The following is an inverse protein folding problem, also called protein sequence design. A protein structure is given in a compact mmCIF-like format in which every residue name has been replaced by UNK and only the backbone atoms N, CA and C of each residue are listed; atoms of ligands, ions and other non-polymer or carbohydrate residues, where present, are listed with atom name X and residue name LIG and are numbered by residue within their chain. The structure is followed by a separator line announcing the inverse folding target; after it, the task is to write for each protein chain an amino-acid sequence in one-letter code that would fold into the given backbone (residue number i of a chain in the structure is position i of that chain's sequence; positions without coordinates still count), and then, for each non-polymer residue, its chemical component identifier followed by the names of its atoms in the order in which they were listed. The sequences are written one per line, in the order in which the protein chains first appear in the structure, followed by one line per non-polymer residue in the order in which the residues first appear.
data_IF_917095618321
#
_entry.id   IF_917095618321
#
_cell.length_a   1.000
_cell.length_b   1.000
_cell.length_c   1.000
_cell.angle_alpha   90.00
_cell.angle_beta   90.00
_cell.angle_gamma   90.00
#
_symmetry.space_group_name_H-M   'P 1'
#
loop_
_entity.id
_entity.type
_entity.pdbx_description
1 polymer ?
#
# COMPACT_ATOMS: atom_id res chain seq x y z
N UNK A 1 95.17 -10.95 17.20
CA UNK A 1 94.55 -10.75 16.22
C UNK A 1 93.01 -10.99 16.37
N UNK A 2 91.63 -10.50 16.92
CA UNK A 2 90.42 -10.48 16.90
C UNK A 2 89.54 -10.13 15.63
N UNK A 3 89.18 -11.41 15.49
CA UNK A 3 88.32 -11.23 14.32
C UNK A 3 87.17 -9.74 14.18
N UNK A 4 86.75 -8.98 13.29
CA UNK A 4 85.79 -7.96 12.86
C UNK A 4 84.30 -8.25 13.51
N UNK A 5 83.99 -7.42 14.60
CA UNK A 5 82.42 -8.02 14.89
C UNK A 5 81.72 -7.34 13.99
N UNK A 6 80.66 -7.77 13.43
CA UNK A 6 79.29 -7.57 11.92
C UNK A 6 78.92 -6.46 12.35
N UNK A 7 78.78 -5.46 11.38
CA UNK A 7 78.06 -4.16 11.82
C UNK A 7 76.49 -4.51 11.62
N UNK A 8 75.69 -4.71 12.76
CA UNK A 8 74.17 -4.40 12.17
C UNK A 8 73.54 -3.03 12.09
N UNK A 9 73.30 -3.39 10.96
CA UNK A 9 72.84 -2.28 9.88
C UNK A 9 71.31 -1.82 10.85
N UNK A 10 71.18 -1.01 11.57
CA UNK A 10 70.29 -0.47 11.98
C UNK A 10 68.77 -0.48 11.50
N UNK A 11 68.14 -1.21 11.87
CA UNK A 11 66.93 -1.18 11.13
C UNK A 11 65.94 0.22 11.85
N UNK A 12 66.63 1.26 10.79
CA UNK A 12 65.87 2.22 10.74
C UNK A 12 64.24 3.34 11.29
N UNK A 13 64.30 2.62 12.40
CA UNK A 13 62.42 3.22 13.31
C UNK A 13 62.60 5.00 12.19
N UNK A 14 61.48 4.86 11.55
CA UNK A 14 60.80 6.03 10.82
C UNK A 14 59.52 6.56 11.66
N UNK A 15 59.51 7.39 12.47
CA UNK A 15 58.49 7.21 13.66
C UNK A 15 57.40 8.35 12.63
N UNK A 16 57.86 8.88 11.80
CA UNK A 16 56.58 9.90 10.99
C UNK A 16 55.98 8.72 10.14
N UNK A 17 56.56 7.65 9.67
CA UNK A 17 55.81 6.84 8.63
C UNK A 17 55.20 5.76 8.97
N UNK A 18 55.76 5.30 10.34
CA UNK A 18 54.47 4.45 11.29
C UNK A 18 52.98 4.96 11.84
N UNK A 19 53.43 6.45 12.15
CA UNK A 19 52.30 6.97 12.49
C UNK A 19 51.26 7.36 11.87
N UNK A 20 51.79 7.98 10.45
CA UNK A 20 50.98 8.42 8.96
C UNK A 20 50.44 7.28 8.62
N UNK A 21 50.72 5.95 8.62
CA UNK A 21 50.23 4.17 8.38
C UNK A 21 48.74 4.15 9.22
N UNK A 22 49.10 3.81 10.33
CA UNK A 22 48.95 4.01 11.79
C UNK A 22 47.71 4.65 11.36
N UNK A 23 47.32 6.04 11.60
CA UNK A 23 45.88 7.35 11.59
C UNK A 23 45.43 6.42 10.00
N UNK A 24 46.21 6.15 9.11
CA UNK A 24 45.39 6.39 8.00
C UNK A 24 44.64 4.69 8.61
N UNK A 25 45.02 3.93 8.82
CA UNK A 25 44.43 2.50 9.02
C UNK A 25 43.09 2.83 9.87
N UNK A 26 43.58 3.51 10.59
CA UNK A 26 42.28 3.46 11.97
C UNK A 26 41.20 5.02 11.30
N UNK A 27 41.53 5.97 10.31
CA UNK A 27 40.29 6.53 9.79
C UNK A 27 40.06 5.54 8.33
N UNK A 28 40.64 4.90 7.65
CA UNK A 28 39.76 3.66 6.92
C UNK A 28 38.79 2.61 8.01
N UNK A 29 39.34 2.21 9.01
CA UNK A 29 38.42 1.34 9.81
C UNK A 29 36.87 2.05 10.28
N UNK A 30 37.80 3.45 10.67
CA UNK A 30 36.19 4.09 11.04
C UNK A 30 35.52 4.72 9.83
N UNK A 31 35.99 4.26 8.80
CA UNK A 31 35.35 4.79 7.20
C UNK A 31 34.39 3.61 7.03
N UNK A 32 35.05 2.33 7.08
CA UNK A 32 33.84 1.49 6.95
C UNK A 32 33.05 0.85 7.90
N UNK A 33 33.48 1.45 8.84
CA UNK A 33 32.39 0.97 10.27
C UNK A 33 30.94 1.65 9.62
N UNK A 34 31.15 3.48 9.70
CA UNK A 34 30.07 4.29 9.08
C UNK A 34 29.35 3.75 8.28
N UNK A 35 30.45 3.24 6.53
CA UNK A 35 29.31 2.47 5.48
C UNK A 35 28.75 1.55 5.77
N UNK A 36 29.65 0.66 6.58
CA UNK A 36 28.16 -0.41 7.31
C UNK A 36 27.23 -0.03 7.94
N UNK A 37 27.36 0.83 8.83
CA UNK A 37 25.97 1.37 9.58
C UNK A 37 25.17 1.97 8.59
N UNK A 38 25.60 2.65 7.78
CA UNK A 38 24.40 3.29 6.39
C UNK A 38 23.70 2.05 5.90
N UNK A 39 24.32 1.19 5.33
CA UNK A 39 23.84 0.11 4.34
C UNK A 39 22.97 -1.33 5.42
N UNK A 40 23.00 -1.08 7.04
CA UNK A 40 22.35 -1.66 7.44
C UNK A 40 20.90 -0.60 7.76
N UNK A 41 21.05 0.58 8.36
CA UNK A 41 19.89 1.76 8.13
C UNK A 41 19.65 1.48 7.16
N UNK A 42 19.76 1.86 5.83
CA UNK A 42 18.81 1.93 4.83
C UNK A 42 18.19 0.44 4.34
N UNK A 43 18.74 -0.88 4.81
CA UNK A 43 17.72 -1.90 5.15
C UNK A 43 16.67 -2.10 5.82
N UNK A 44 16.85 -1.37 6.98
CA UNK A 44 15.92 -1.53 7.80
C UNK A 44 15.02 -0.68 7.47
N UNK A 45 15.45 1.18 7.19
CA UNK A 45 14.09 1.55 6.69
C UNK A 45 13.16 1.25 5.25
N UNK A 46 14.07 0.53 4.55
CA UNK A 46 13.77 -0.11 3.31
C UNK A 46 12.30 -0.85 3.57
N UNK A 47 12.93 -1.93 4.55
CA UNK A 47 11.93 -3.22 5.54
C UNK A 47 10.70 -1.93 6.36
N UNK A 48 10.98 -1.26 6.88
CA UNK A 48 9.84 -0.31 7.77
C UNK A 48 8.89 0.05 6.35
N UNK A 49 9.51 1.45 5.77
CA UNK A 49 8.88 1.92 4.46
C UNK A 49 8.03 0.56 3.87
N UNK A 50 8.17 -0.47 3.39
CA UNK A 50 7.46 -1.67 2.65
C UNK A 50 6.65 -1.28 3.84
N UNK A 51 6.70 -1.72 4.95
CA UNK A 51 5.58 -2.24 6.02
C UNK A 51 4.60 -1.19 6.24
N UNK A 52 5.04 -0.01 6.64
CA UNK A 52 4.39 1.26 6.73
C UNK A 52 3.32 1.59 5.26
N UNK A 53 3.81 0.87 3.87
CA UNK A 53 3.13 1.09 2.24
C UNK A 53 1.78 -0.09 2.66
N UNK A 54 2.46 -1.02 3.39
CA UNK A 54 1.21 -2.26 3.66
C UNK A 54 0.57 -1.82 4.43
N UNK A 55 0.89 -1.29 5.81
CA UNK A 55 -0.21 -0.97 6.53
C UNK A 55 -1.17 0.25 5.97
N UNK A 56 -0.97 1.11 5.33
CA UNK A 56 -1.53 2.57 4.53
C UNK A 56 -2.22 1.83 3.89
N UNK A 57 -2.21 0.92 3.03
CA UNK A 57 -3.06 0.39 1.90
C UNK A 57 -4.06 -0.83 2.57
N UNK A 58 -3.57 -1.41 3.90
CA UNK A 58 -4.76 -2.23 4.71
C UNK A 58 -5.59 -0.91 5.22
N UNK A 59 -4.92 -0.04 5.93
CA UNK A 59 -6.14 1.34 6.08
C UNK A 59 -6.92 1.94 5.19
N UNK A 60 -6.59 2.07 4.56
CA UNK A 60 -7.07 2.41 2.95
C UNK A 60 -8.19 1.37 2.63
N UNK A 61 -8.10 0.26 2.72
CA UNK A 61 -9.10 -0.93 2.34
C UNK A 61 -9.92 -0.88 3.39
N UNK A 62 -9.58 -1.26 4.89
CA UNK A 62 -10.30 -1.03 5.30
C UNK A 62 -11.54 0.31 5.98
N UNK A 63 -10.94 1.55 5.62
CA UNK A 63 -11.99 2.59 4.88
C UNK A 63 -12.93 2.59 4.20
N UNK A 64 -12.07 1.74 2.83
CA UNK A 64 -13.00 1.80 1.93
C UNK A 64 -14.56 0.43 2.08
N UNK A 65 -13.81 -0.12 3.24
CA UNK A 65 -14.89 -1.44 3.79
C UNK A 65 -15.76 -0.36 4.47
N UNK A 66 -15.11 -0.12 5.32
CA UNK A 66 -16.18 1.15 6.17
C UNK A 66 -17.16 1.90 5.26
N UNK A 67 -17.20 2.65 4.27
CA UNK A 67 -18.00 3.13 3.22
C UNK A 67 -18.80 2.29 3.04
N UNK A 68 -18.71 1.21 2.87
CA UNK A 68 -20.22 0.82 2.66
C UNK A 68 -21.28 0.88 3.59
N UNK A 69 -21.74 2.02 3.53
CA UNK A 69 -22.87 2.58 4.09
C UNK A 69 -23.88 1.30 4.40
N UNK A 70 -24.48 1.07 5.64
CA UNK A 70 -25.28 0.24 5.71
C UNK A 70 -26.78 0.91 4.64
N UNK A 71 -26.64 1.49 4.46
CA UNK A 71 -28.09 2.64 3.51
C UNK A 71 -28.00 2.25 2.41
N UNK A 72 -26.34 1.89 1.68
CA UNK A 72 -26.48 1.70 0.62
C UNK A 72 -26.67 0.50 0.46
N UNK A 73 -26.29 -0.84 1.32
CA UNK A 73 -26.70 -2.13 1.63
C UNK A 73 -28.50 -2.22 1.55
N UNK A 74 -29.18 -1.85 2.13
CA UNK A 74 -30.84 -1.61 2.45
C UNK A 74 -31.23 -0.90 0.87
N UNK A 75 -31.03 0.35 -0.04
CA UNK A 75 -30.85 0.43 -1.45
C UNK A 75 -30.91 -1.02 -2.06
N UNK A 76 -29.85 -1.28 -2.27
CA UNK A 76 -29.47 -2.67 -3.19
C UNK A 76 -30.46 -3.31 -2.95
N UNK A 77 -30.90 -4.11 -1.83
CA UNK A 77 -31.62 -4.79 -1.45
C UNK A 77 -33.28 -4.60 -1.74
N UNK A 78 -33.58 -3.62 -2.04
CA UNK A 78 -34.67 -2.96 -2.07
C UNK A 78 -34.93 -2.67 -4.18
N UNK A 79 -34.11 -2.07 -4.27
CA UNK A 79 -33.93 -2.35 -6.25
C UNK A 79 -33.85 -3.95 -6.36
N UNK A 80 -32.68 -4.65 -5.71
CA UNK A 80 -33.42 -6.33 -6.40
C UNK A 80 -34.50 -6.86 -5.65
N UNK A 81 -35.45 -6.14 -5.04
CA UNK A 81 -36.69 -6.33 -4.38
C UNK A 81 -37.64 -5.93 -5.53
N UNK A 82 -37.47 -4.86 -6.02
CA UNK A 82 -38.78 -4.06 -7.57
C UNK A 82 -38.06 -5.21 -8.65
N UNK A 83 -37.23 -6.19 -8.86
CA UNK A 83 -37.16 -6.50 -9.78
C UNK A 83 -37.64 -8.17 -9.62
N UNK A 84 -37.61 -8.67 -8.53
CA UNK A 84 -37.93 -10.49 -8.29
C UNK A 84 -39.25 -10.50 -8.69
N UNK A 85 -40.35 -9.46 -9.20
CA UNK A 85 -41.77 -9.23 -9.71
C UNK A 85 -41.93 -9.31 -11.35
N UNK A 86 -40.47 -8.90 -11.84
CA UNK A 86 -40.85 -7.92 -13.29
C UNK A 86 -39.90 -8.74 -13.77
N UNK A 87 -38.92 -8.65 -13.06
CA UNK A 87 -37.37 -9.32 -13.86
C UNK A 87 -36.79 -10.63 -12.87
N UNK A 88 -37.41 -11.60 -12.46
CA UNK A 88 -36.37 -12.56 -11.55
C UNK A 88 -34.79 -12.98 -12.33
N UNK A 89 -34.65 -12.97 -13.26
CA UNK A 89 -33.28 -13.00 -13.87
C UNK A 89 -32.41 -12.33 -13.81
N UNK A 90 -33.18 -10.68 -13.56
CA UNK A 90 -31.60 -9.59 -13.54
C UNK A 90 -31.61 -9.29 -11.96
N UNK A 91 -32.92 -9.44 -11.21
CA UNK A 91 -32.54 -9.50 -9.30
C UNK A 91 -31.89 -10.44 -9.23
N UNK A 92 -31.40 -11.95 -9.94
CA UNK A 92 -30.79 -13.11 -8.79
C UNK A 92 -29.48 -12.61 -9.77
N UNK A 93 -28.84 -12.37 -10.72
CA UNK A 93 -27.54 -11.53 -11.44
C UNK A 93 -27.23 -9.92 -10.07
N UNK A 94 -27.96 -9.57 -10.04
CA UNK A 94 -27.52 -8.10 -9.15
C UNK A 94 -27.63 -9.07 -7.66
N UNK A 95 -28.10 -9.47 -7.06
CA UNK A 95 -28.39 -10.20 -5.80
C UNK A 95 -27.01 -11.05 -5.79
N UNK A 96 -26.54 -11.91 -6.40
CA UNK A 96 -25.23 -12.94 -6.49
C UNK A 96 -23.90 -11.53 -6.49
N UNK A 97 -23.90 -10.32 -7.82
CA UNK A 97 -23.17 -9.20 -7.27
C UNK A 97 -22.81 -8.62 -6.23
N UNK A 98 -24.54 -8.01 -5.45
CA UNK A 98 -24.55 -8.09 -4.20
C UNK A 98 -23.32 -8.93 -2.74
N UNK A 99 -23.80 -10.49 -2.75
CA UNK A 99 -23.14 -11.17 -2.05
C UNK A 99 -22.00 -11.04 -2.31
N UNK A 100 -21.44 -11.26 -3.62
CA UNK A 100 -19.63 -11.34 -3.82
C UNK A 100 -18.69 -10.14 -3.52
N UNK A 101 -19.49 -8.68 -3.80
CA UNK A 101 -19.20 -7.41 -3.13
C UNK A 101 -19.19 -7.42 -1.48
N UNK A 102 -19.64 -7.74 -0.69
CA UNK A 102 -20.01 -7.70 0.45
C UNK A 102 -18.80 -9.36 1.10
N UNK A 103 -18.97 -10.17 0.12
CA UNK A 103 -17.86 -11.27 0.27
C UNK A 103 -16.61 -10.78 0.37
N UNK A 104 -16.06 -10.01 -0.50
CA UNK A 104 -14.89 -9.38 -0.60
C UNK A 104 -14.57 -8.42 0.59
N UNK A 105 -16.03 -7.59 0.71
CA UNK A 105 -15.41 -6.77 1.75
C UNK A 105 -15.66 -7.55 2.72
N UNK A 106 -15.95 -8.39 3.43
CA UNK A 106 -16.06 -9.03 4.99
C UNK A 106 -14.62 -9.59 4.83
N UNK A 107 -14.67 -10.82 3.66
CA UNK A 107 -13.19 -11.83 4.55
C UNK A 107 -12.02 -11.39 3.71
N UNK A 108 -11.69 -10.45 2.60
CA UNK A 108 -10.44 -9.68 1.92
C UNK A 108 -9.64 -9.53 3.17
N UNK A 109 -10.23 -8.97 3.57
CA UNK A 109 -9.49 -8.22 4.80
C UNK A 109 -8.05 -8.37 6.05
N UNK A 110 -7.95 -9.83 5.75
CA UNK A 110 -7.50 -10.57 6.68
C UNK A 110 -6.41 -11.71 5.37
N UNK A 111 -6.45 -11.29 4.66
CA UNK A 111 -5.29 -12.12 3.73
C UNK A 111 -3.62 -10.94 3.41
N UNK A 112 -2.36 -11.63 3.69
CA UNK A 112 -1.66 -10.43 3.36
C UNK A 112 -1.59 -10.11 2.08
N UNK A 113 -1.70 -10.86 1.46
CA UNK A 113 -0.98 -10.44 -0.75
C UNK A 113 -2.58 -10.35 -1.43
N UNK A 114 -3.16 -9.88 -2.36
CA UNK A 114 -4.13 -9.49 -3.03
C UNK A 114 -3.70 -9.41 -4.38
N UNK A 115 -4.07 -9.85 -5.24
CA UNK A 115 -3.68 -9.80 -7.01
C UNK A 115 -3.96 -8.50 -7.27
N UNK A 116 -3.65 -7.58 -7.54
CA UNK A 116 -4.02 -6.03 -8.47
C UNK A 116 -5.18 -6.43 -9.23
N UNK A 117 -5.35 -7.23 -10.31
CA UNK A 117 -6.68 -8.13 -11.03
C UNK A 117 -7.84 -7.97 -10.34
N UNK A 118 -8.01 -8.73 -8.83
CA UNK A 118 -8.88 -8.73 -7.93
C UNK A 118 -9.06 -7.85 -7.77
N UNK A 119 -8.90 -6.85 -7.44
CA UNK A 119 -9.14 -5.13 -6.83
C UNK A 119 -10.04 -4.50 -7.45
N UNK A 120 -9.12 -4.30 -8.96
CA UNK A 120 -9.94 -3.68 -10.34
C UNK A 120 -11.18 -4.20 -10.46
N UNK A 121 -11.10 -5.92 -10.31
CA UNK A 121 -12.51 -6.23 -10.53
C UNK A 121 -13.59 -6.29 -9.43
N UNK A 122 -13.15 -5.87 -7.86
CA UNK A 122 -13.99 -5.13 -6.79
C UNK A 122 -14.57 -4.15 -6.87
N UNK A 123 -13.65 -2.95 -7.50
CA UNK A 123 -13.79 -1.73 -8.12
C UNK A 123 -14.57 -1.80 -8.97
N UNK A 124 -15.00 -2.86 -10.22
CA UNK A 124 -15.73 -2.65 -11.13
C UNK A 124 -17.05 -3.05 -10.45
N UNK A 125 -17.27 -4.13 -10.18
CA UNK A 125 -18.91 -4.64 -9.39
C UNK A 125 -19.45 -3.60 -8.55
N UNK A 126 -18.63 -3.27 -7.39
CA UNK A 126 -18.56 -2.10 -7.03
C UNK A 126 -19.45 -0.79 -7.60
N UNK A 127 -18.95 -0.03 -8.59
CA UNK A 127 -19.36 0.54 -9.42
C UNK A 127 -20.49 0.33 -10.30
N UNK A 128 -20.57 -0.80 -10.56
CA UNK A 128 -21.72 -1.29 -11.65
C UNK A 128 -23.15 -1.40 -10.40
N UNK A 129 -23.16 -1.91 -9.82
CA UNK A 129 -23.84 -1.97 -8.07
C UNK A 129 -24.42 -0.61 -8.06
N UNK A 130 -23.22 0.25 -8.07
CA UNK A 130 -23.74 1.55 -7.57
C UNK A 130 -24.45 2.67 -8.67
N UNK A 131 -24.30 1.89 -10.12
CA UNK A 131 -25.03 2.46 -11.36
C UNK A 131 -25.94 2.05 -11.15
N UNK A 132 -26.57 0.96 -10.65
CA UNK A 132 -27.99 0.44 -10.69
C UNK A 132 -28.90 1.22 -9.73
N UNK A 133 -28.36 2.06 -8.98
CA UNK A 133 -29.10 2.72 -7.76
C UNK A 133 -29.54 3.91 -8.17
N UNK A 134 -29.23 4.79 -9.75
CA UNK A 134 -29.73 5.97 -10.01
C UNK A 134 -30.86 5.20 -10.73
N UNK A 135 -32.31 6.19 -10.16
CA UNK A 135 -33.29 6.04 -10.64
C UNK A 135 -33.21 6.32 -12.02
N UNK A 136 -33.85 5.90 -12.95
CA UNK A 136 -34.67 6.35 -14.00
C UNK A 136 -35.39 7.86 -13.72
N UNK A 137 -35.26 8.55 -13.01
CA UNK A 137 -35.68 10.26 -12.66
C UNK A 137 -35.16 11.11 -13.31
N UNK A 138 -34.39 10.97 -14.30
CA UNK A 138 -33.69 11.76 -15.25
C UNK A 138 -34.64 11.97 -15.89
N UNK A 139 -35.55 11.64 -16.45
CA UNK A 139 -36.54 12.11 -17.59
C UNK A 139 -37.55 13.09 -16.97
N UNK A 140 -37.90 13.62 -15.72
CA UNK A 140 -39.26 14.61 -15.40
C UNK A 140 -38.23 15.91 -15.28
N UNK A 141 -37.32 15.91 -14.72
CA UNK A 141 -36.22 17.24 -15.01
C UNK A 141 -34.67 17.19 -15.78
N UNK A 142 -34.80 17.81 -17.00
CA UNK A 142 -33.61 18.18 -17.84
C UNK A 142 -32.48 18.95 -17.29
N UNK A 143 -32.05 17.87 -16.65
CA UNK A 143 -30.79 18.43 -15.86
C UNK A 143 -29.43 17.84 -16.52
N UNK A 144 -28.98 18.60 -17.81
CA UNK A 144 -27.62 18.28 -18.27
C UNK A 144 -26.75 18.86 -17.71
N UNK A 145 -26.43 18.90 -16.22
CA UNK A 145 -25.27 19.55 -15.48
C UNK A 145 -24.97 19.01 -14.76
N UNK A 146 -23.73 18.71 -14.84
CA UNK A 146 -22.28 17.91 -14.22
C UNK A 146 -22.31 18.18 -12.75
N UNK A 147 -22.18 19.40 -12.33
CA UNK A 147 -22.19 19.34 -11.47
C UNK A 147 -22.65 18.99 -10.14
N UNK A 148 -24.36 18.94 -10.38
CA UNK A 148 -25.13 18.74 -9.76
C UNK A 148 -24.76 17.16 -8.55
N UNK A 149 -24.34 16.03 -10.05
CA UNK A 149 -23.53 15.22 -9.76
C UNK A 149 -22.86 14.43 -8.42
N UNK A 150 -21.39 15.64 -8.29
CA UNK A 150 -20.45 15.60 -7.28
C UNK A 150 -21.52 16.01 -5.79
N UNK A 151 -22.16 16.75 -5.84
CA UNK A 151 -22.88 16.73 -4.67
C UNK A 151 -23.64 16.16 -3.74
N UNK A 152 -24.38 15.09 -4.42
CA UNK A 152 -24.93 14.02 -4.00
C UNK A 152 -23.96 13.04 -2.93
N UNK A 153 -22.92 12.93 -3.62
CA UNK A 153 -21.64 11.66 -3.38
C UNK A 153 -20.43 12.74 -2.72
N UNK A 154 -20.75 14.05 -1.68
CA UNK A 154 -20.70 14.71 -0.98
C UNK A 154 -21.26 14.30 0.66
N UNK A 155 -22.79 14.12 0.33
CA UNK A 155 -23.73 14.28 1.49
C UNK A 155 -23.85 12.47 1.49
N UNK A 156 -23.46 11.84 1.13
CA UNK A 156 -23.75 10.29 1.38
C UNK A 156 -22.22 9.96 2.14
N UNK A 157 -21.29 10.76 2.11
CA UNK A 157 -19.82 10.11 2.66
C UNK A 157 -19.45 10.96 4.06
N UNK A 158 -20.77 11.52 4.37
CA UNK A 158 -20.58 12.16 6.01
C UNK A 158 -21.46 11.22 7.09
#
# INVERSE_FOLDING_TARGET
MAPPVPEFGGIGFRPFHFLFVNTLLYVCAIGTAIVFRIIRRWYENEKRRKEQEHSHVRIELQNLKNQLNPHFLFNALNNIYSFIGSDSDHARRSLDSLCELLRYALYRSDRPEVYFREEVSFIRNYIDLAGERLPDDTDQYGVTDNEKYYSYLEIETM
#
